data_IF_628477707659
#
_entry.id   IF_628477707659
#
_cell.length_a   1.000
_cell.length_b   1.000
_cell.length_c   1.000
_cell.angle_alpha   90.00
_cell.angle_beta   90.00
_cell.angle_gamma   90.00
#
_symmetry.space_group_name_H-M   'P 1'
#
loop_
_entity.id
_entity.type
_entity.pdbx_description
1 polymer ?
#
# COMPACT_ATOMS: atom_id res chain seq x y z
N UNK A 1 -22.75 -11.42 20.47
CA UNK A 1 -21.16 -10.44 20.04
C UNK A 1 -22.20 -9.63 19.37
N UNK A 2 -22.04 -8.71 20.27
CA UNK A 2 -22.71 -6.88 20.05
C UNK A 2 -22.17 -6.48 18.49
N UNK A 3 -23.60 -5.98 17.74
CA UNK A 3 -23.49 -5.49 16.52
C UNK A 3 -22.21 -4.20 16.72
N UNK A 4 -20.84 -4.31 16.70
CA UNK A 4 -20.50 -3.43 16.16
C UNK A 4 -20.56 -2.33 15.14
N UNK A 5 -20.97 -0.99 15.10
CA UNK A 5 -21.50 0.11 13.98
C UNK A 5 -20.28 0.22 13.60
N UNK A 6 -20.51 1.43 12.97
CA UNK A 6 -19.17 2.29 12.26
C UNK A 6 -18.05 2.86 13.11
N UNK A 7 -16.79 1.69 12.52
CA UNK A 7 -15.64 2.60 13.02
C UNK A 7 -15.20 3.63 12.35
N UNK A 8 -14.60 4.81 13.23
CA UNK A 8 -14.13 5.84 13.17
C UNK A 8 -12.71 5.86 13.71
N UNK A 9 -11.86 6.47 12.75
CA UNK A 9 -10.60 6.63 13.31
C UNK A 9 -10.16 8.28 14.04
N UNK A 10 -9.72 8.12 14.99
CA UNK A 10 -9.27 9.34 16.02
C UNK A 10 -8.01 10.08 15.41
N UNK A 11 -7.60 10.56 14.85
CA UNK A 11 -6.26 11.06 14.62
C UNK A 11 -6.04 12.06 16.25
N UNK A 12 -4.76 11.41 17.27
CA UNK A 12 -4.74 11.96 18.31
C UNK A 12 -3.78 12.72 17.87
N UNK A 13 -4.37 14.31 18.49
CA UNK A 13 -2.90 15.33 18.86
C UNK A 13 -1.36 14.98 18.99
N UNK A 14 -0.51 15.60 18.27
CA UNK A 14 0.86 15.27 18.96
C UNK A 14 1.26 15.19 20.43
N UNK A 15 0.37 16.18 21.26
CA UNK A 15 0.74 16.06 22.68
C UNK A 15 -0.06 14.84 23.44
N UNK A 16 -0.60 14.00 23.17
CA UNK A 16 -1.23 12.34 23.59
C UNK A 16 0.23 11.75 24.35
N UNK A 17 0.44 11.95 25.69
CA UNK A 17 1.88 11.60 26.15
C UNK A 17 1.24 9.92 26.43
N UNK A 18 0.28 9.22 26.56
CA UNK A 18 -0.32 8.04 27.12
C UNK A 18 -0.66 7.35 26.02
N UNK A 19 -0.27 7.27 25.05
CA UNK A 19 -0.62 6.13 23.55
C UNK A 19 0.13 4.70 24.06
N UNK A 20 -0.70 3.48 24.16
CA UNK A 20 -0.09 2.47 24.33
C UNK A 20 0.44 1.91 23.11
N UNK A 21 1.77 1.30 23.36
CA UNK A 21 2.61 0.75 22.36
C UNK A 21 1.98 -0.91 21.55
N UNK A 22 2.30 -1.06 20.75
CA UNK A 22 2.09 -2.71 19.98
C UNK A 22 3.55 -2.81 19.65
N UNK A 23 3.51 -4.18 19.11
CA UNK A 23 5.35 -4.55 18.43
C UNK A 23 5.47 -3.49 16.92
N UNK A 24 4.28 -3.24 16.64
CA UNK A 24 4.57 -1.59 15.48
C UNK A 24 4.90 -0.73 16.05
N UNK A 25 5.26 -0.16 16.98
CA UNK A 25 4.95 1.35 17.85
C UNK A 25 3.41 2.15 18.28
N UNK A 26 3.55 3.04 18.77
CA UNK A 26 2.27 3.72 19.46
C UNK A 26 0.67 3.47 18.34
N UNK A 27 0.28 3.14 18.79
CA UNK A 27 -1.57 2.41 19.13
C UNK A 27 -2.22 3.48 18.01
N UNK A 28 -3.39 3.23 17.15
CA UNK A 28 -4.65 3.98 17.11
C UNK A 28 -5.57 4.04 17.62
N UNK A 29 -6.34 5.48 18.33
CA UNK A 29 -7.44 5.38 18.83
C UNK A 29 -8.88 5.22 17.72
N UNK A 30 -9.64 4.49 17.89
CA UNK A 30 -10.77 3.72 17.30
C UNK A 30 -11.98 4.38 17.80
N UNK A 31 -13.07 5.23 17.38
CA UNK A 31 -14.29 5.09 17.48
C UNK A 31 -15.65 4.33 16.98
N UNK A 32 -16.31 3.62 18.31
CA UNK A 32 -17.29 2.58 17.56
C UNK A 32 -18.62 3.10 17.71
N UNK A 33 -19.75 3.96 17.28
CA UNK A 33 -21.25 3.91 17.36
C UNK A 33 -21.74 2.68 17.72
N UNK A 34 -21.93 2.12 18.69
CA UNK A 34 -23.16 1.37 19.40
C UNK A 34 -24.11 1.69 19.00
N UNK A 35 -25.17 0.40 18.35
CA UNK A 35 -26.36 0.45 17.83
C UNK A 35 -27.47 0.60 19.39
N UNK A 36 -27.99 1.66 19.40
CA UNK A 36 -29.28 2.13 20.66
C UNK A 36 -28.65 2.63 21.24
N UNK A 37 -27.46 2.68 21.38
CA UNK A 37 -26.52 3.21 22.97
C UNK A 37 -26.38 4.75 22.23
N UNK A 38 -26.42 6.13 23.29
CA UNK A 38 -25.95 7.35 22.68
C UNK A 38 -24.12 7.11 23.48
N UNK A 39 -23.94 6.12 23.64
CA UNK A 39 -22.58 6.49 24.08
C UNK A 39 -21.42 6.11 23.23
N UNK A 40 -20.40 6.75 22.94
CA UNK A 40 -19.49 6.56 22.07
C UNK A 40 -17.80 5.18 22.69
N UNK A 41 -18.05 4.71 22.47
CA UNK A 41 -16.82 3.84 22.67
C UNK A 41 -15.40 3.59 22.16
N UNK A 42 -14.59 4.12 22.67
CA UNK A 42 -13.43 4.26 22.07
C UNK A 42 -11.69 3.12 22.44
N UNK A 43 -11.16 2.84 21.34
CA UNK A 43 -10.26 1.46 21.96
C UNK A 43 -8.61 1.96 21.13
N UNK A 44 -8.27 1.65 21.51
CA UNK A 44 -6.83 1.20 21.15
C UNK A 44 -6.29 0.20 19.99
N UNK A 45 -5.65 0.49 19.27
CA UNK A 45 -5.49 -1.06 18.22
C UNK A 45 -4.53 -0.63 17.61
N UNK A 46 -4.06 -1.67 16.31
CA UNK A 46 -2.55 -1.80 15.48
C UNK A 46 -2.56 -0.97 15.09
N UNK A 47 -1.85 -0.07 14.64
CA UNK A 47 -1.24 0.71 13.31
C UNK A 47 -1.17 -0.03 12.35
N UNK A 48 -0.91 -1.02 12.19
CA UNK A 48 0.20 -1.59 10.97
C UNK A 48 -0.33 -2.94 10.51
N UNK A 49 -0.87 -3.41 11.49
CA UNK A 49 -1.97 -4.25 11.56
C UNK A 49 -2.87 -4.68 11.40
N UNK A 50 -4.05 -5.26 10.67
CA UNK A 50 -5.59 -5.42 10.69
C UNK A 50 -6.27 -6.68 11.05
N UNK A 51 -5.15 -7.55 10.57
CA UNK A 51 -5.47 -8.70 11.80
C UNK A 51 -5.10 -9.21 12.25
N UNK A 52 -5.90 -9.07 13.65
CA UNK A 52 -5.56 -9.63 15.30
C UNK A 52 -4.82 -10.91 15.47
N UNK A 53 -4.76 -11.41 14.41
CA UNK A 53 -3.37 -12.91 14.43
C UNK A 53 -2.28 -12.08 14.18
N UNK A 54 -2.23 -11.29 13.10
CA UNK A 54 -0.58 -10.75 13.67
C UNK A 54 -0.53 -9.94 14.27
N UNK A 55 -1.02 -8.65 14.90
CA UNK A 55 -0.81 -7.96 16.42
C UNK A 55 -2.36 -8.27 16.94
N UNK A 56 -2.44 -8.55 17.89
CA UNK A 56 -3.18 -9.44 18.82
C UNK A 56 -3.75 -7.94 20.12
N UNK A 57 -3.31 -6.81 19.89
CA UNK A 57 -3.39 -5.36 20.19
C UNK A 57 -4.48 -5.22 20.46
N UNK A 58 -5.37 -4.91 21.40
CA UNK A 58 -6.64 -4.09 21.54
C UNK A 58 -6.39 -3.32 23.49
N UNK A 59 -7.47 -2.58 23.49
CA UNK A 59 -7.07 -2.21 24.26
C UNK A 59 -8.41 -1.23 24.82
N UNK A 60 -9.52 -1.05 25.72
CA UNK A 60 -9.97 0.14 25.60
C UNK A 60 -10.22 1.14 26.34
N UNK A 61 -9.76 2.81 25.98
CA UNK A 61 -9.46 3.84 26.16
C UNK A 61 -10.43 4.04 27.60
N UNK A 62 -10.98 3.71 28.18
CA UNK A 62 -11.04 3.71 29.80
C UNK A 62 -10.98 2.17 30.47
N UNK A 63 -9.96 1.85 29.89
CA UNK A 63 -9.00 0.28 30.64
C UNK A 63 -8.05 0.84 31.38
N UNK A 64 -7.83 0.33 33.23
CA UNK A 64 -7.19 0.35 33.73
C UNK A 64 -6.43 -1.13 33.21
N UNK A 65 -5.07 -0.82 32.86
CA UNK A 65 -4.56 -1.65 32.82
C UNK A 65 -3.48 -1.94 33.77
N UNK A 66 -3.24 -3.37 34.56
CA UNK A 66 -2.40 -3.44 35.81
C UNK A 66 -0.83 -3.67 35.35
N UNK A 67 0.03 -3.19 36.52
CA UNK A 67 1.27 -3.25 35.78
C UNK A 67 1.91 -4.57 35.45
N UNK A 68 1.31 -6.01 35.93
CA UNK A 68 2.35 -7.06 35.54
C UNK A 68 1.34 -7.07 33.33
N UNK A 69 0.31 -6.47 33.43
CA UNK A 69 -0.15 -6.82 31.68
C UNK A 69 0.57 -5.38 31.19
N UNK A 70 1.22 -4.36 31.66
CA UNK A 70 2.12 -3.59 30.98
C UNK A 70 3.52 -4.31 30.68
N UNK A 71 3.98 -4.88 31.63
CA UNK A 71 5.38 -6.05 31.78
C UNK A 71 5.26 -6.71 30.99
N UNK A 72 4.12 -7.68 30.94
CA UNK A 72 3.98 -8.87 30.18
C UNK A 72 3.72 -8.18 28.35
N UNK A 73 3.55 -7.18 28.23
CA UNK A 73 3.02 -6.81 26.87
C UNK A 73 4.52 -5.65 26.32
N UNK A 74 5.15 -5.23 27.21
CA UNK A 74 6.86 -4.83 27.35
C UNK A 74 7.49 -6.30 26.79
N UNK A 75 7.15 -7.22 27.29
CA UNK A 75 8.27 -8.42 27.51
C UNK A 75 7.85 -8.75 25.37
N UNK A 76 6.56 -8.97 25.28
CA UNK A 76 5.94 -9.41 24.02
C UNK A 76 6.60 -8.44 23.03
N UNK A 77 6.90 -7.28 23.26
CA UNK A 77 6.78 -6.24 21.72
C UNK A 77 8.67 -6.57 22.10
N UNK A 78 9.49 -6.49 23.21
CA UNK A 78 10.93 -6.50 23.14
C UNK A 78 11.46 -8.40 22.01
N UNK A 79 10.41 -9.33 22.70
CA UNK A 79 10.41 -9.92 21.62
C UNK A 79 10.30 -10.38 19.90
N UNK A 80 9.43 -9.59 19.59
CA UNK A 80 9.43 -9.32 18.17
C UNK A 80 9.94 -8.46 17.64
N UNK A 81 11.17 -7.31 18.16
CA UNK A 81 11.85 -6.95 17.75
C UNK A 81 12.72 -7.21 16.87
N UNK A 82 13.89 -7.08 15.86
CA UNK A 82 15.14 -7.58 15.21
C UNK A 82 16.07 -7.52 16.07
N UNK A 83 16.51 -9.13 15.29
CA UNK A 83 17.58 -9.72 16.36
C UNK A 83 18.83 -8.70 16.61
N UNK A 84 18.93 -8.37 15.19
CA UNK A 84 20.05 -6.72 15.22
C UNK A 84 19.61 -5.59 15.51
N UNK A 85 20.25 -4.59 15.78
CA UNK A 85 20.10 -3.02 15.94
C UNK A 85 20.96 -2.62 14.49
N UNK A 86 20.22 -1.94 13.91
CA UNK A 86 20.64 -1.27 12.55
C UNK A 86 22.12 -0.90 12.23
N UNK A 87 22.70 -0.77 13.23
CA UNK A 87 24.85 -0.62 13.30
C UNK A 87 25.41 -2.10 13.12
N UNK A 88 24.41 -2.97 13.95
CA UNK A 88 25.17 -4.25 13.81
C UNK A 88 24.83 -4.37 12.41
N UNK A 89 23.39 -4.74 11.80
CA UNK A 89 23.52 -5.14 10.81
C UNK A 89 24.16 -4.46 9.74
N UNK A 90 24.84 -3.37 9.51
CA UNK A 90 25.78 -2.36 9.12
C UNK A 90 27.07 -3.08 9.34
N UNK A 91 26.79 -3.35 10.36
CA UNK A 91 28.99 -3.66 10.54
C UNK A 91 29.22 -5.32 9.66
N UNK A 92 27.52 -6.17 10.30
CA UNK A 92 27.81 -7.63 9.73
C UNK A 92 27.34 -7.58 8.08
N UNK A 93 27.08 -6.59 7.49
CA UNK A 93 27.06 -6.35 5.87
C UNK A 93 28.39 -6.25 5.40
N UNK A 94 28.59 -5.30 6.39
CA UNK A 94 30.91 -4.89 6.02
C UNK A 94 31.39 -6.31 6.09
N UNK A 95 31.49 -7.30 6.86
CA UNK A 95 31.87 -8.25 6.84
C UNK A 95 31.18 -9.86 6.02
N UNK A 96 29.93 -9.60 5.90
CA UNK A 96 29.53 -10.71 4.18
C UNK A 96 30.25 -10.09 3.35
N UNK A 97 30.39 -8.84 3.06
CA UNK A 97 30.22 -8.26 1.79
C UNK A 97 32.57 -8.57 1.51
N UNK A 98 32.92 -8.74 2.47
CA UNK A 98 34.50 -9.19 2.59
C UNK A 98 34.55 -10.46 2.36
N UNK A 99 33.80 -11.32 2.73
CA UNK A 99 34.21 -12.71 2.68
C UNK A 99 33.86 -13.30 0.99
N UNK A 100 34.77 -13.97 0.55
CA UNK A 100 34.75 -14.94 -1.04
C UNK A 100 33.44 -15.68 -0.83
N UNK A 101 33.37 -15.61 -2.40
CA UNK A 101 31.72 -15.63 -3.10
C UNK A 101 31.31 -16.91 -2.38
N UNK A 102 31.62 -18.40 -2.17
CA UNK A 102 31.71 -19.40 -1.97
C UNK A 102 31.53 -20.02 -0.39
N UNK A 103 31.76 -18.57 0.43
CA UNK A 103 31.51 -18.30 1.47
C UNK A 103 30.21 -17.51 2.02
N UNK A 104 29.68 -16.85 0.78
CA UNK A 104 28.25 -15.62 0.92
C UNK A 104 27.46 -16.88 0.97
N UNK A 105 26.79 -16.95 2.50
CA UNK A 105 25.49 -17.72 2.56
C UNK A 105 24.18 -16.93 3.17
N UNK A 106 22.71 -16.70 2.39
CA UNK A 106 21.62 -16.29 2.68
C UNK A 106 20.49 -17.57 3.31
N UNK A 107 20.35 -17.17 4.75
CA UNK A 107 19.39 -18.10 4.98
C UNK A 107 18.28 -17.93 4.47
N UNK A 108 17.50 -18.87 3.86
CA UNK A 108 15.91 -18.39 3.46
C UNK A 108 14.71 -18.70 4.24
N UNK A 109 14.83 -19.44 5.53
CA UNK A 109 14.04 -19.62 6.16
C UNK A 109 14.08 -18.37 7.60
N UNK A 110 15.03 -17.91 7.61
CA UNK A 110 15.40 -16.77 8.41
C UNK A 110 14.98 -15.59 7.75
N UNK A 111 15.18 -15.67 6.52
CA UNK A 111 15.84 -14.31 5.59
C UNK A 111 16.84 -13.29 6.00
N UNK A 112 18.05 -14.25 6.33
CA UNK A 112 19.28 -13.46 7.01
C UNK A 112 20.34 -13.76 6.18
N UNK A 113 21.50 -12.59 6.13
CA UNK A 113 22.71 -12.67 5.34
C UNK A 113 23.49 -13.97 7.04
N UNK A 114 24.11 -14.65 6.33
CA UNK A 114 25.14 -15.47 7.31
C UNK A 114 26.45 -14.80 7.15
N UNK A 115 26.90 -15.02 8.63
CA UNK A 115 28.41 -15.15 9.06
C UNK A 115 28.80 -16.38 8.84
N UNK A 116 30.31 -16.60 8.73
CA UNK A 116 30.94 -18.35 9.06
C UNK A 116 30.40 -18.92 10.11
N UNK A 117 30.38 -18.17 11.31
CA UNK A 117 30.20 -18.38 12.79
C UNK A 117 29.16 -18.95 13.06
N UNK A 118 27.83 -18.88 12.08
CA UNK A 118 26.18 -18.86 12.45
C UNK A 118 25.81 -19.77 11.70
N UNK A 119 26.38 -20.64 10.69
CA UNK A 119 26.55 -21.57 9.61
C UNK A 119 26.00 -22.67 10.58
N UNK A 120 26.60 -22.95 11.47
CA UNK A 120 26.39 -24.55 12.53
C UNK A 120 24.98 -24.34 12.90
N UNK A 121 24.33 -23.09 13.06
CA UNK A 121 23.15 -22.92 13.99
C UNK A 121 21.83 -22.82 12.78
N UNK A 122 22.24 -23.14 11.53
CA UNK A 122 21.23 -22.85 10.96
C UNK A 122 21.47 -24.34 9.49
N UNK A 123 22.96 -24.99 10.08
CA UNK A 123 22.61 -25.93 9.51
C UNK A 123 21.25 -27.09 8.63
N UNK A 124 20.15 -27.08 9.52
CA UNK A 124 18.65 -27.20 9.13
C UNK A 124 18.17 -26.63 8.17
N UNK A 125 18.44 -25.53 8.23
CA UNK A 125 17.57 -24.32 7.62
C UNK A 125 18.12 -24.22 5.84
N UNK A 126 16.88 -24.02 5.58
CA UNK A 126 17.08 -23.72 3.53
C UNK A 126 18.39 -22.61 2.96
N UNK A 127 19.27 -22.87 2.81
CA UNK A 127 19.97 -22.04 2.40
C UNK A 127 19.76 -21.56 0.91
N UNK A 128 19.88 -20.24 0.21
CA UNK A 128 19.98 -19.88 -1.49
C UNK A 128 20.53 -20.73 -2.01
N UNK A 129 20.41 -21.32 -3.36
CA UNK A 129 21.13 -22.63 -3.75
C UNK A 129 22.44 -21.28 -4.83
N UNK A 130 22.15 -20.76 -4.99
CA UNK A 130 22.99 -20.13 -5.80
C UNK A 130 24.20 -18.93 -5.01
N UNK A 131 25.55 -18.55 -5.81
CA UNK A 131 26.11 -17.64 -5.00
C UNK A 131 25.65 -15.98 -4.88
N UNK A 132 25.88 -15.55 -4.19
CA UNK A 132 25.55 -14.01 -3.58
C UNK A 132 26.59 -13.09 -4.20
N UNK A 133 26.68 -12.94 -5.08
CA UNK A 133 27.21 -11.61 -5.71
C UNK A 133 26.55 -10.56 -5.28
N UNK A 134 27.35 -9.59 -5.51
CA UNK A 134 27.48 -7.96 -4.69
C UNK A 134 25.99 -7.39 -5.99
N UNK A 135 25.98 -7.85 -7.49
CA UNK A 135 24.88 -7.59 -7.73
C UNK A 135 23.45 -7.51 -6.92
N UNK A 136 23.26 -8.82 -6.87
CA UNK A 136 22.16 -9.74 -5.99
C UNK A 136 22.03 -8.55 -4.70
N UNK A 137 23.16 -8.66 -3.81
CA UNK A 137 23.18 -7.79 -2.72
C UNK A 137 22.69 -6.25 -2.95
N UNK A 138 22.60 -5.81 -4.31
CA UNK A 138 21.90 -4.69 -4.43
C UNK A 138 20.44 -4.39 -5.15
N UNK A 139 20.15 -5.43 -5.07
CA UNK A 139 18.52 -6.32 -5.17
C UNK A 139 18.17 -6.83 -4.30
N UNK A 140 17.95 -6.44 -2.81
CA UNK A 140 17.43 -7.15 -1.80
C UNK A 140 15.95 -8.05 -2.04
N UNK A 141 15.32 -7.24 -2.70
CA UNK A 141 13.92 -7.94 -2.86
C UNK A 141 13.96 -8.76 -3.91
N UNK A 142 14.78 -9.06 -4.48
CA UNK A 142 15.10 -10.41 -5.37
C UNK A 142 15.29 -11.82 -4.54
N UNK A 143 16.29 -11.28 -3.30
CA UNK A 143 16.79 -12.11 -2.28
C UNK A 143 16.09 -12.60 -1.07
N UNK A 144 14.94 -11.62 -0.65
CA UNK A 144 13.94 -11.46 0.06
C UNK A 144 12.78 -12.06 -0.33
N UNK A 145 12.17 -13.32 0.43
CA UNK A 145 10.75 -13.27 -0.01
C UNK A 145 10.22 -12.28 0.52
N UNK A 146 8.80 -11.62 -0.34
CA UNK A 146 7.67 -10.88 -0.47
C UNK A 146 6.92 -10.77 0.72
N UNK A 147 6.84 -10.30 1.45
CA UNK A 147 5.34 -10.31 2.64
C UNK A 147 4.23 -9.88 1.97
N UNK A 148 3.67 -11.18 1.10
CA UNK A 148 2.26 -10.63 0.47
C UNK A 148 0.78 -10.64 1.43
N UNK A 149 0.98 -10.64 2.80
CA UNK A 149 -0.38 -10.68 3.77
C UNK A 149 -0.84 -9.13 3.60
N UNK A 150 -1.99 -9.27 2.88
CA UNK A 150 -2.94 -8.09 2.17
C UNK A 150 -3.66 -7.81 3.79
N UNK A 151 -3.50 -8.29 4.88
CA UNK A 151 -3.78 -7.45 6.17
C UNK A 151 -2.59 -7.08 7.40
N UNK A 152 -1.23 -7.14 6.97
CA UNK A 152 -0.47 -6.41 7.39
C UNK A 152 0.50 -5.88 6.53
N UNK A 153 1.75 -6.53 6.01
CA UNK A 153 2.48 -6.21 5.01
C UNK A 153 2.24 -5.34 3.58
N UNK A 154 1.15 -6.14 2.72
CA UNK A 154 0.91 -6.65 1.43
C UNK A 154 1.63 -5.85 0.65
N UNK A 155 3.08 -6.38 0.55
CA UNK A 155 4.15 -5.98 0.07
C UNK A 155 3.62 -6.76 -1.62
N UNK A 156 3.52 -5.45 -2.69
CA UNK A 156 3.62 -5.65 -3.73
C UNK A 156 4.58 -4.79 -4.31
N UNK A 157 5.44 -5.29 -4.87
CA UNK A 157 6.41 -5.07 -5.62
C UNK A 157 6.30 -4.71 -7.27
N UNK A 158 6.52 -3.57 -7.42
CA UNK A 158 6.73 -3.09 -8.77
C UNK A 158 7.26 -3.75 -9.60
N UNK A 159 7.02 -3.94 -10.89
CA UNK A 159 8.03 -4.41 -12.03
C UNK A 159 8.66 -3.37 -12.50
N UNK A 160 9.85 -3.64 -13.39
CA UNK A 160 10.89 -3.08 -13.56
C UNK A 160 10.25 -2.04 -14.75
N UNK A 161 9.55 -2.46 -15.48
CA UNK A 161 8.67 -1.31 -16.62
C UNK A 161 8.49 -0.06 -15.22
N UNK A 162 7.67 -0.16 -14.38
CA UNK A 162 7.20 1.10 -13.17
C UNK A 162 8.81 1.55 -12.76
N UNK A 163 9.44 0.99 -12.14
CA UNK A 163 10.55 1.51 -11.73
C UNK A 163 11.01 2.22 -12.75
N UNK A 164 11.40 1.65 -13.78
CA UNK A 164 12.39 2.44 -14.63
C UNK A 164 11.14 3.73 -14.88
N UNK A 165 9.80 4.21 -15.37
CA UNK A 165 9.36 4.78 -15.63
C UNK A 165 9.12 5.76 -14.67
N UNK A 166 9.02 5.59 -13.52
CA UNK A 166 9.04 6.63 -12.57
C UNK A 166 10.85 7.21 -11.86
N UNK A 167 11.79 6.48 -12.49
CA UNK A 167 12.77 7.19 -11.94
C UNK A 167 13.46 7.88 -13.09
N UNK A 168 13.01 7.79 -14.35
CA UNK A 168 13.03 8.08 -15.75
C UNK A 168 12.43 10.07 -15.12
N UNK A 169 11.24 9.43 -14.89
CA UNK A 169 10.06 10.80 -15.04
C UNK A 169 11.14 11.75 -14.01
N UNK A 170 10.92 11.14 -12.74
CA UNK A 170 11.45 11.99 -11.46
C UNK A 170 13.32 12.69 -12.19
N UNK A 171 14.02 11.98 -12.56
CA UNK A 171 15.04 12.73 -12.88
C UNK A 171 15.06 13.55 -14.05
N UNK A 172 14.13 13.23 -15.04
CA UNK A 172 13.77 14.43 -16.00
C UNK A 172 12.88 15.49 -15.31
N UNK A 173 12.41 15.59 -14.71
CA UNK A 173 11.63 16.70 -13.61
C UNK A 173 12.70 17.49 -12.65
N UNK A 174 14.31 16.48 -12.65
CA UNK A 174 15.61 17.36 -11.93
C UNK A 174 15.45 17.47 -10.68
N UNK A 175 15.14 16.13 -10.13
CA UNK A 175 15.18 15.54 -8.47
C UNK A 175 16.48 15.19 -8.64
N UNK A 176 16.90 15.22 -7.46
CA UNK A 176 18.16 14.44 -7.20
C UNK A 176 18.00 13.69 -5.44
N UNK A 177 16.62 13.95 -4.71
CA UNK A 177 16.79 13.38 -3.49
C UNK A 177 15.27 12.43 -3.73
N UNK A 178 15.03 11.29 -3.53
CA UNK A 178 13.94 10.33 -3.37
C UNK A 178 13.69 9.92 -2.45
N UNK A 179 12.80 10.42 -1.30
CA UNK A 179 11.85 9.73 -0.02
C UNK A 179 11.38 8.53 -0.51
N UNK A 180 12.13 7.21 -0.71
CA UNK A 180 10.92 6.48 -0.77
C UNK A 180 10.24 6.00 0.47
N UNK A 181 8.61 6.08 0.57
CA UNK A 181 8.24 5.12 1.70
C UNK A 181 7.33 3.82 1.22
N UNK A 182 8.10 2.44 1.83
CA UNK A 182 7.20 1.84 1.45
C UNK A 182 7.39 1.07 -0.59
N UNK A 183 8.90 1.38 -0.81
CA UNK A 183 8.62 1.42 -2.13
C UNK A 183 10.63 1.16 -2.54
N UNK A 184 10.72 -0.46 -1.49
CA UNK A 184 12.18 -0.54 -1.86
C UNK A 184 12.42 -1.07 -3.19
N UNK A 185 11.55 -1.64 -4.08
CA UNK A 185 12.39 -1.66 -5.95
C UNK A 185 12.64 -0.38 -6.44
N UNK A 186 11.88 0.79 -5.89
CA UNK A 186 12.12 1.96 -6.46
C UNK A 186 13.77 2.57 -6.05
N UNK A 187 13.75 1.84 -4.82
CA UNK A 187 14.95 2.69 -4.29
C UNK A 187 16.30 1.75 -4.20
N UNK A 188 16.15 0.72 -4.65
CA UNK A 188 17.15 -0.32 -5.64
C UNK A 188 17.65 0.09 -6.68
N UNK A 189 16.75 0.28 -7.89
CA UNK A 189 17.09 1.04 -9.01
C UNK A 189 17.73 2.36 -8.90
N UNK A 190 17.31 3.05 -8.27
CA UNK A 190 18.11 4.46 -7.98
C UNK A 190 19.32 4.30 -7.46
N UNK A 191 19.81 3.57 -6.33
CA UNK A 191 20.62 3.14 -5.65
C UNK A 191 21.68 2.34 -6.96
N UNK A 192 21.51 1.65 -7.68
CA UNK A 192 22.14 1.23 -9.34
C UNK A 192 22.34 2.19 -10.39
N UNK A 193 21.54 2.82 -10.95
CA UNK A 193 21.91 3.43 -11.86
C UNK A 193 22.37 5.04 -11.12
N UNK A 194 22.59 5.43 -9.80
CA UNK A 194 23.49 6.19 -9.44
C UNK A 194 24.79 5.33 -9.31
N UNK A 195 24.97 4.37 -9.02
CA UNK A 195 26.36 3.87 -8.82
C UNK A 195 26.97 3.61 -10.31
N UNK A 196 26.28 3.67 -11.51
CA UNK A 196 26.35 3.83 -13.04
C UNK A 196 26.75 4.56 -13.54
N UNK A 197 25.92 5.95 -13.38
CA UNK A 197 26.08 7.13 -13.68
C UNK A 197 26.57 8.14 -12.52
N UNK A 198 27.38 8.55 -12.21
CA UNK A 198 28.20 8.98 -11.29
C UNK A 198 27.87 10.59 -11.44
N UNK A 199 27.99 11.37 -12.53
CA UNK A 199 27.32 12.55 -13.04
C UNK A 199 26.35 13.03 -12.65
N UNK A 200 25.42 11.95 -12.54
CA UNK A 200 23.54 12.45 -12.39
C UNK A 200 23.14 11.11 -11.33
N UNK A 201 23.88 11.10 -10.34
CA UNK A 201 23.70 10.23 -9.05
C UNK A 201 22.65 10.99 -7.91
N UNK A 202 21.50 10.00 -7.88
CA UNK A 202 20.42 10.31 -7.20
C UNK A 202 20.39 9.64 -5.77
N UNK A 203 20.42 10.84 -4.83
CA UNK A 203 19.91 9.63 -3.78
C UNK A 203 18.45 9.10 -2.91
N UNK A 204 18.49 8.14 -2.47
CA UNK A 204 16.94 7.59 -1.98
C UNK A 204 17.29 7.01 -0.33
N UNK A 205 16.38 7.39 0.38
CA UNK A 205 16.06 6.70 1.54
C UNK A 205 15.06 5.93 2.00
N UNK A 206 15.17 5.07 2.07
CA UNK A 206 13.91 4.27 2.66
C UNK A 206 13.69 3.99 3.57
N UNK A 207 11.84 4.74 3.87
CA UNK A 207 11.05 4.24 5.02
C UNK A 207 10.08 3.27 4.69
N UNK A 208 10.54 2.28 5.48
CA UNK A 208 9.59 0.80 5.51
C UNK A 208 9.42 -0.19 6.72
N UNK A 209 8.41 -0.70 7.35
CA UNK A 209 8.49 -1.25 8.18
C UNK A 209 8.93 -2.84 8.57
N UNK A 210 9.17 -3.13 6.85
CA UNK A 210 9.81 -4.49 6.89
C UNK A 210 11.71 -4.22 7.08
N UNK A 211 11.99 -4.60 8.19
CA UNK A 211 13.48 -4.39 8.94
C UNK A 211 14.02 -5.10 8.37
N UNK A 212 13.77 -6.39 7.70
CA UNK A 212 15.34 -7.30 6.67
C UNK A 212 15.58 -6.46 6.17
N UNK A 213 14.90 -5.10 5.27
CA UNK A 213 15.98 -4.17 4.41
C UNK A 213 17.42 -3.79 5.53
N UNK A 214 16.78 -3.10 6.54
CA UNK A 214 18.24 -2.81 7.26
C UNK A 214 19.41 -3.80 7.36
N UNK A 215 19.56 -5.02 7.06
CA UNK A 215 20.88 -6.10 6.63
C UNK A 215 21.71 -5.55 5.28
N UNK A 216 21.39 -4.73 4.54
CA UNK A 216 21.34 -4.36 3.27
C UNK A 216 21.53 -3.13 3.22
N UNK A 217 21.59 -2.14 3.48
CA UNK A 217 21.27 -0.96 3.82
C UNK A 217 22.16 -0.22 5.22
N UNK A 218 23.16 1.19 4.72
CA UNK A 218 23.63 1.81 5.59
C UNK A 218 22.51 2.57 6.07
N UNK A 219 22.90 3.77 7.55
CA UNK A 219 21.68 3.91 8.20
C UNK A 219 21.30 4.93 7.40
N UNK A 220 21.88 5.73 6.84
CA UNK A 220 21.60 7.31 5.81
C UNK A 220 20.68 6.86 4.35
N UNK A 221 20.67 5.52 4.24
CA UNK A 221 20.01 5.40 3.01
C UNK A 221 18.28 4.09 3.58
N UNK A 222 18.15 4.08 4.83
CA UNK A 222 17.10 3.27 5.48
C UNK A 222 16.43 3.31 6.86
N UNK A 223 15.44 3.49 7.16
CA UNK A 223 15.12 3.86 8.36
C UNK A 223 13.34 2.75 8.80
N UNK A 224 13.98 1.86 9.93
CA UNK A 224 12.86 1.16 9.96
C UNK A 224 11.29 2.12 10.68
N UNK A 225 10.68 2.18 9.68
CA UNK A 225 9.59 3.14 9.56
C UNK A 225 8.04 2.97 9.62
N UNK A 226 7.16 3.61 10.51
CA UNK A 226 5.67 3.03 10.41
C UNK A 226 5.32 3.52 9.94
N UNK A 227 4.05 4.08 8.46
CA UNK A 227 3.63 5.18 7.36
C UNK A 227 2.45 5.38 8.26
N UNK A 228 1.98 4.61 9.38
CA UNK A 228 0.45 4.59 9.52
C UNK A 228 0.40 5.38 10.96
N UNK A 229 1.60 5.51 11.93
CA UNK A 229 1.80 6.35 12.75
C UNK A 229 2.95 7.33 12.83
N UNK A 230 3.37 7.39 12.15
CA UNK A 230 4.53 8.42 12.06
C UNK A 230 6.02 7.68 13.04
N UNK A 231 6.46 6.29 13.12
CA UNK A 231 7.13 6.03 14.14
C UNK A 231 7.91 5.51 13.56
N UNK A 232 9.40 6.24 13.91
CA UNK A 232 10.94 5.51 13.68
C UNK A 232 11.08 4.62 14.62
N UNK A 233 11.33 2.85 14.46
CA UNK A 233 12.00 2.26 15.79
C UNK A 233 13.49 2.30 15.85
N UNK A 234 14.02 3.38 15.41
CA UNK A 234 15.23 3.31 15.72
C UNK A 234 15.75 4.96 16.60
N UNK A 235 14.33 5.59 16.57
CA UNK A 235 14.89 6.42 17.74
C UNK A 235 15.01 8.28 16.79
N UNK A 236 15.55 8.74 17.75
CA UNK A 236 16.00 9.53 17.68
C UNK A 236 16.95 9.95 16.07
N UNK A 237 17.95 8.85 15.65
CA UNK A 237 19.52 8.97 14.87
C UNK A 237 18.29 8.68 13.53
N UNK A 238 17.01 7.92 13.36
CA UNK A 238 16.78 7.32 12.44
C UNK A 238 15.94 8.72 11.98
N UNK A 239 15.38 9.88 12.78
CA UNK A 239 14.58 10.96 12.89
C UNK A 239 15.78 12.21 12.28
N UNK A 240 16.97 12.22 12.75
CA UNK A 240 18.16 13.05 12.15
C UNK A 240 18.30 12.23 10.87
N UNK A 241 18.72 11.15 10.58
CA UNK A 241 18.58 10.93 9.25
C UNK A 241 17.39 11.34 8.39
N UNK A 242 16.43 10.98 8.82
CA UNK A 242 15.07 11.57 8.08
C UNK A 242 15.22 13.16 7.79
N UNK A 243 15.87 13.62 9.03
CA UNK A 243 15.69 15.38 8.96
C UNK A 243 16.24 16.09 7.48
N UNK A 244 17.74 15.28 7.93
CA UNK A 244 19.14 15.37 7.32
C UNK A 244 18.91 15.13 5.41
N UNK A 245 18.14 14.18 5.39
CA UNK A 245 17.37 13.99 3.95
C UNK A 245 16.34 14.91 3.53
N UNK A 246 15.59 15.05 4.32
CA UNK A 246 14.66 16.39 3.55
C UNK A 246 14.60 17.29 3.60
N UNK A 247 16.45 17.78 4.29
CA UNK A 247 16.93 19.16 4.06
C UNK A 247 17.18 19.26 2.71
N UNK A 248 16.80 19.95 1.70
CA UNK A 248 17.34 21.18 0.45
C UNK A 248 18.70 21.82 0.47
N UNK A 249 19.61 21.93 -0.31
CA UNK A 249 20.83 23.03 -0.22
C UNK A 249 21.25 22.47 -1.74
N UNK A 250 21.75 23.22 -2.40
CA UNK A 250 22.47 23.68 -3.89
C UNK A 250 22.12 22.78 -4.84
N UNK A 251 20.71 22.74 -5.26
CA UNK A 251 19.48 22.69 -6.16
C UNK A 251 19.38 20.76 -5.52
N UNK A 252 19.20 20.35 -4.47
CA UNK A 252 19.15 19.10 -4.37
C UNK A 252 17.64 18.85 -4.20
N UNK A 253 16.49 18.90 -4.65
CA UNK A 253 15.63 18.97 -4.63
C UNK A 253 14.61 17.66 -4.01
N UNK A 254 14.10 17.44 -3.15
CA UNK A 254 13.28 15.89 -2.74
C UNK A 254 11.94 16.00 -3.08
N UNK A 255 11.84 14.93 -3.64
CA UNK A 255 10.25 14.53 -4.23
C UNK A 255 10.28 12.69 -2.82
N UNK A 256 9.01 12.62 -2.23
CA UNK A 256 8.62 11.77 -1.87
C UNK A 256 7.67 10.54 -2.76
N UNK A 257 8.04 9.50 -3.04
CA UNK A 257 7.14 8.17 -3.79
C UNK A 257 6.86 6.82 -2.60
N UNK A 258 5.59 7.15 -2.43
CA UNK A 258 4.99 6.42 -0.90
C UNK A 258 4.03 5.16 -2.26
N UNK A 259 3.96 4.14 -1.68
CA UNK A 259 3.70 3.16 -2.44
C UNK A 259 2.83 2.03 -0.93
N UNK A 260 1.62 2.52 -0.49
CA UNK A 260 1.50 2.35 0.90
C UNK A 260 0.79 1.34 0.69
N UNK A 261 0.25 -0.06 1.83
CA UNK A 261 -0.67 -1.09 1.83
C UNK A 261 -2.25 -0.74 1.43
N UNK A 262 -2.48 -0.69 0.10
CA UNK A 262 -4.08 -0.72 -0.38
C UNK A 262 -5.22 -0.70 0.61
N UNK A 263 -5.09 -1.84 1.33
CA UNK A 263 -5.57 -2.14 3.06
C UNK A 263 -5.17 -1.27 4.07
N UNK A 264 -4.40 -0.12 3.41
CA UNK A 264 -4.28 1.10 4.62
C UNK A 264 -6.13 1.96 5.40
N UNK A 265 -5.47 2.14 6.14
CA UNK A 265 -6.65 3.30 6.54
C UNK A 265 -6.15 4.58 5.63
N UNK A 266 -7.04 5.38 4.60
CA UNK A 266 -6.62 6.51 4.08
C UNK A 266 -6.09 7.53 4.68
N UNK A 267 -7.03 7.75 5.89
CA UNK A 267 -6.93 9.18 6.82
C UNK A 267 -5.45 9.08 7.58
N UNK A 268 -5.16 8.04 8.30
CA UNK A 268 -3.68 7.58 9.14
C UNK A 268 -2.86 7.79 8.13
N UNK A 269 -2.68 7.36 6.39
CA UNK A 269 -1.84 7.60 5.48
C UNK A 269 -1.69 8.98 5.28
N UNK A 270 -2.77 10.23 4.88
CA UNK A 270 -3.16 11.50 4.57
C UNK A 270 -2.36 12.02 5.64
N UNK A 271 -2.62 11.85 7.22
CA UNK A 271 -2.16 12.60 8.27
C UNK A 271 -0.47 12.43 8.01
N UNK A 272 0.02 11.17 8.25
CA UNK A 272 1.31 10.91 8.22
C UNK A 272 2.24 11.52 6.71
N UNK A 273 1.52 11.51 6.40
CA UNK A 273 1.68 12.25 4.74
C UNK A 273 2.00 13.87 4.87
N UNK A 274 0.83 14.28 5.72
CA UNK A 274 1.03 15.66 5.93
C UNK A 274 2.09 15.76 6.65
N UNK A 275 1.80 15.40 8.21
CA UNK A 275 3.08 15.60 8.73
C UNK A 275 4.84 15.70 8.19
N UNK A 276 5.25 14.69 7.43
CA UNK A 276 6.45 14.41 6.43
C UNK A 276 6.22 15.92 5.74
N UNK A 277 5.32 16.00 5.19
CA UNK A 277 5.08 17.64 4.12
C UNK A 277 5.18 18.52 5.04
N UNK A 278 4.63 18.98 6.38
CA UNK A 278 5.11 19.54 6.87
C UNK A 278 6.30 20.09 7.66
N UNK A 279 6.78 19.21 8.31
CA UNK A 279 8.42 18.71 8.22
C UNK A 279 9.48 19.27 7.36
N UNK A 280 8.92 18.61 6.11
CA UNK A 280 9.75 19.42 5.07
C UNK A 280 9.89 20.98 4.67
N UNK A 281 8.77 21.39 4.77
CA UNK A 281 8.25 23.11 4.86
C UNK A 281 8.81 23.62 6.03
N UNK A 282 8.81 23.23 7.53
CA UNK A 282 9.82 24.09 8.49
C UNK A 282 11.14 24.06 8.11
N UNK A 283 12.11 23.06 7.34
CA UNK A 283 13.08 22.89 7.20
C UNK A 283 13.35 23.90 6.01
N UNK A 284 13.03 24.52 5.16
CA UNK A 284 12.80 25.46 3.94
C UNK A 284 12.62 26.55 4.17
N UNK A 285 12.16 27.27 5.17
CA UNK A 285 11.90 28.43 5.38
C UNK A 285 10.51 28.78 4.71
N UNK A 286 9.79 30.18 4.63
CA UNK A 286 8.86 31.00 4.24
C UNK A 286 9.32 31.52 2.64
N UNK A 287 10.76 31.17 2.36
CA UNK A 287 10.97 32.00 1.50
C UNK A 287 11.11 31.28 0.13
N UNK A 288 11.12 30.02 -0.16
CA UNK A 288 10.71 29.45 -1.21
C UNK A 288 10.01 29.52 -2.17
N UNK A 289 8.58 29.82 -2.09
CA UNK A 289 7.89 30.33 -2.50
C UNK A 289 7.16 28.35 -3.41
N UNK A 290 7.22 27.63 -2.49
CA UNK A 290 7.25 26.25 -3.02
C UNK A 290 6.01 26.21 -1.84
N UNK A 291 4.67 25.78 -1.98
CA UNK A 291 3.60 25.70 -1.09
C UNK A 291 3.44 24.40 -0.41
N UNK A 292 4.06 23.44 -1.15
CA UNK A 292 3.63 22.21 -0.39
C UNK A 292 5.19 21.18 -1.26
N UNK A 293 5.02 19.93 -0.56
CA UNK A 293 6.84 19.13 -0.39
C UNK A 293 5.98 18.35 -1.76
N UNK A 294 6.97 18.22 -2.83
CA UNK A 294 7.12 16.89 -4.23
C UNK A 294 6.25 16.17 -3.81
N UNK A 295 5.25 15.48 -4.25
CA UNK A 295 4.55 13.98 -3.65
C UNK A 295 4.00 13.09 -4.95
N UNK A 296 4.86 11.91 -4.80
CA UNK A 296 4.15 10.98 -5.56
C UNK A 296 3.37 9.75 -4.78
N UNK A 297 1.48 9.52 -4.23
CA UNK A 297 1.01 8.51 -4.18
C UNK A 297 0.20 7.81 -4.74
N UNK A 298 1.08 6.50 -4.23
CA UNK A 298 1.15 5.45 -5.73
C UNK A 298 -0.17 4.78 -4.77
N UNK A 299 -1.89 4.51 -5.79
CA UNK A 299 -2.96 4.00 -4.59
C UNK A 299 -3.51 3.46 -5.86
N UNK A 300 -4.86 2.66 -5.26
CA UNK A 300 -6.15 2.50 -6.22
C UNK A 300 -6.87 3.54 -6.49
N UNK A 301 -6.83 4.21 -7.82
CA UNK A 301 -7.86 4.92 -8.65
C UNK A 301 -9.31 5.05 -7.89
N UNK A 302 -9.85 4.55 -7.14
CA UNK A 302 -11.28 3.76 -6.58
C UNK A 302 -11.01 4.97 -5.26
N UNK A 303 -9.78 4.88 -4.36
CA UNK A 303 -9.68 6.03 -3.86
C UNK A 303 -9.99 7.41 -3.88
N UNK A 304 -9.59 7.97 -4.83
CA UNK A 304 -9.46 9.20 -5.31
C UNK A 304 -10.25 10.37 -4.44
N UNK A 305 -11.33 10.27 -4.45
CA UNK A 305 -12.29 11.07 -3.19
C UNK A 305 -11.15 11.66 -1.83
N UNK A 306 -11.18 10.32 -1.18
CA UNK A 306 -10.49 10.30 0.12
C UNK A 306 -9.20 10.39 0.29
N UNK A 307 -8.40 10.96 -1.24
CA UNK A 307 -7.20 10.91 -1.76
C UNK A 307 -6.83 12.73 -1.40
N UNK A 308 -7.91 13.00 -2.26
CA UNK A 308 -7.95 14.23 -2.32
C UNK A 308 -8.73 15.16 -0.82
N UNK A 309 -10.03 14.51 -0.24
CA UNK A 309 -10.06 15.20 0.87
C UNK A 309 -8.75 15.04 1.80
N UNK A 310 -7.67 14.85 1.74
CA UNK A 310 -6.43 14.87 2.42
C UNK A 310 -5.59 16.11 1.98
N UNK A 311 -5.50 16.08 0.17
CA UNK A 311 -4.46 16.81 -0.55
C UNK A 311 -5.06 17.04 -2.03
N UNK A 312 -6.15 18.80 -1.60
CA UNK A 312 -6.76 18.80 -2.38
C UNK A 312 -5.97 19.56 -4.00
N UNK A 313 -4.97 19.78 -3.71
CA UNK A 313 -3.86 20.08 -4.77
C UNK A 313 -3.49 18.72 -5.90
N UNK A 314 -3.62 16.93 -5.22
CA UNK A 314 -3.18 16.42 -6.34
C UNK A 314 -3.78 16.03 -7.00
N UNK A 315 -3.45 15.12 -8.53
CA UNK A 315 -4.58 15.25 -9.36
C UNK A 315 -4.05 13.42 -9.89
N UNK A 316 -4.57 12.84 -10.24
CA UNK A 316 -4.31 11.49 -10.71
C UNK A 316 -4.25 11.52 -12.30
N UNK A 317 -2.85 10.59 -12.18
CA UNK A 317 -2.17 10.49 -13.85
C UNK A 317 -2.74 9.04 -13.78
N UNK A 318 -2.99 9.14 -15.13
CA UNK A 318 -3.50 7.91 -16.33
C UNK A 318 -2.58 6.70 -16.53
N UNK A 319 -1.35 6.89 -15.80
CA UNK A 319 -0.32 5.54 -15.66
C UNK A 319 -0.84 4.81 -14.80
N UNK A 320 -0.38 3.64 -15.11
CA UNK A 320 -0.93 1.80 -14.62
C UNK A 320 -0.10 1.30 -14.07
N UNK A 321 -0.31 1.69 -12.66
CA UNK A 321 1.45 1.14 -11.89
C UNK A 321 0.95 -0.43 -11.95
N UNK A 322 2.50 -1.39 -12.37
CA UNK A 322 2.82 -2.81 -12.42
C UNK A 322 3.31 -2.89 -11.40
N UNK A 323 3.13 -4.76 -11.17
CA UNK A 323 3.48 -5.04 -9.67
C UNK A 323 3.48 -6.66 -10.45
N UNK A 324 4.99 -7.03 -9.69
CA UNK A 324 5.53 -8.67 -10.13
C UNK A 324 4.73 -9.37 -9.66
N UNK A 325 3.99 -9.06 -8.23
CA UNK A 325 3.50 -10.31 -7.29
C UNK A 325 2.86 -10.22 -6.74
N UNK A 326 1.76 -8.99 -7.77
CA UNK A 326 -0.15 -8.89 -7.55
C UNK A 326 -0.84 -9.86 -8.11
N UNK A 327 -2.00 -10.83 -7.56
CA UNK A 327 -2.20 -11.36 -8.37
C UNK A 327 -3.35 -10.93 -9.38
N UNK A 328 -3.73 -9.89 -9.32
CA UNK A 328 -4.96 -9.57 -10.48
C UNK A 328 -3.87 -8.37 -11.09
N UNK A 329 -2.62 -7.31 -10.90
CA UNK A 329 -2.30 -6.50 -11.18
C UNK A 329 -1.16 -6.03 -11.70
N UNK A 330 -1.36 -7.08 -12.54
CA UNK A 330 0.04 -8.16 -14.12
C UNK A 330 -0.26 -7.37 -15.15
N UNK A 331 0.97 -6.73 -15.80
CA UNK A 331 0.72 -6.70 -17.33
C UNK A 331 1.00 -8.27 -17.48
N UNK A 332 -0.20 -8.68 -18.84
CA UNK A 332 0.12 -9.76 -19.82
C UNK A 332 -0.94 -10.50 -19.79
N UNK A 333 -1.39 -11.80 -20.17
CA UNK A 333 -2.57 -13.02 -20.78
C UNK A 333 -3.07 -13.36 -19.67
N UNK A 334 -2.74 -13.80 -18.32
CA UNK A 334 -3.40 -14.41 -17.09
C UNK A 334 -3.49 -13.32 -15.58
N UNK A 335 -3.80 -11.78 -15.77
CA UNK A 335 -3.95 -11.04 -15.12
C UNK A 335 -4.97 -10.42 -15.28
N UNK A 336 -6.15 -9.71 -14.70
CA UNK A 336 -7.16 -8.50 -15.15
C UNK A 336 -6.16 -7.76 -16.32
N UNK A 337 -6.53 -7.33 -17.41
CA UNK A 337 -5.64 -6.45 -18.12
C UNK A 337 -5.23 -5.63 -17.91
N UNK A 338 -5.87 -5.22 -16.53
CA UNK A 338 -5.25 -3.28 -16.37
C UNK A 338 -5.29 -3.22 -14.69
N UNK A 339 -4.03 -2.91 -14.02
CA UNK A 339 -3.90 -2.62 -12.69
C UNK A 339 -5.26 -1.08 -12.74
N UNK A 340 -5.47 -1.18 -11.00
CA UNK A 340 -6.59 -0.45 -10.82
C UNK A 340 -5.65 1.01 -10.08
N UNK A 341 -3.71 0.80 -10.28
CA UNK A 341 -3.35 1.23 -9.43
C UNK A 341 -2.90 2.79 -10.38
N UNK A 342 -3.00 3.48 -9.69
CA UNK A 342 -2.43 5.28 -10.50
C UNK A 342 -1.69 5.60 -9.61
N UNK A 343 -0.65 6.64 -10.23
CA UNK A 343 -0.26 7.93 -9.55
C UNK A 343 -0.81 9.26 -9.19
N UNK A 344 -1.01 9.37 -8.15
CA UNK A 344 -1.21 10.55 -7.77
C UNK A 344 -0.52 12.04 -7.18
N UNK A 345 -0.40 12.84 -7.65
CA UNK A 345 0.44 13.71 -7.18
C UNK A 345 0.10 15.07 -7.27
N UNK A 346 0.68 16.33 -6.63
CA UNK A 346 0.70 17.47 -6.80
C UNK A 346 1.56 18.08 -8.09
N UNK A 347 2.55 17.55 -8.41
CA UNK A 347 3.27 17.71 -9.75
C UNK A 347 2.52 17.97 -11.06
N UNK A 348 2.63 18.97 -11.81
CA UNK A 348 2.48 19.27 -13.11
C UNK A 348 2.43 17.88 -13.87
N UNK A 349 0.86 17.82 -14.18
CA UNK A 349 0.45 16.93 -14.73
C UNK A 349 1.23 16.59 -16.59
N UNK A 350 1.47 18.08 -16.85
CA UNK A 350 2.11 18.20 -18.30
C UNK A 350 3.58 17.42 -18.55
N UNK A 351 3.97 17.83 -17.52
CA UNK A 351 5.34 17.59 -17.46
C UNK A 351 5.61 16.26 -17.11
N UNK A 352 5.31 15.24 -16.94
CA UNK A 352 5.10 13.49 -16.67
C UNK A 352 4.26 13.25 -17.81
N UNK A 353 5.96 12.95 -18.45
CA UNK A 353 5.62 11.92 -20.17
C UNK A 353 5.18 10.86 -19.78
N UNK A 354 3.87 10.36 -20.10
CA UNK A 354 3.82 8.66 -20.19
C UNK A 354 4.48 8.05 -21.13
N UNK A 355 4.55 6.88 -21.40
CA UNK A 355 5.46 6.07 -22.47
C UNK A 355 4.74 5.91 -23.66
N UNK A 356 5.12 6.55 -25.03
CA UNK A 356 4.24 6.10 -25.72
C UNK A 356 3.70 4.49 -26.62
N UNK A 357 4.95 3.71 -26.35
CA UNK A 357 5.13 2.20 -26.30
C UNK A 357 4.53 1.66 -25.54
N UNK A 358 3.64 2.00 -24.39
CA UNK A 358 2.89 1.52 -23.54
C UNK A 358 1.13 2.09 -23.90
N UNK A 359 1.22 2.93 -24.86
CA UNK A 359 -0.17 3.00 -25.68
C UNK A 359 -0.85 4.56 -24.41
N UNK A 360 -0.02 5.32 -24.27
CA UNK A 360 -0.42 6.54 -23.94
C UNK A 360 -0.45 7.79 -25.12
N UNK A 361 -1.09 8.67 -24.82
CA UNK A 361 -0.61 10.35 -26.00
C UNK A 361 -1.26 11.26 -25.29
N UNK A 362 -0.47 12.25 -25.61
CA UNK A 362 -0.97 13.74 -24.63
C UNK A 362 -2.39 14.17 -25.52
N UNK A 363 -3.03 14.41 -23.98
CA UNK A 363 -4.50 15.45 -24.50
C UNK A 363 -4.15 16.85 -24.42
N UNK A 364 -4.25 17.80 -25.93
CA UNK A 364 -4.09 19.16 -25.53
C UNK A 364 -5.19 19.83 -24.59
N UNK A 365 -6.28 19.17 -24.57
CA UNK A 365 -7.52 20.09 -24.00
C UNK A 365 -6.92 20.09 -22.34
N UNK A 366 -6.61 18.47 -21.87
CA UNK A 366 -6.34 18.41 -21.01
C UNK A 366 -4.72 18.91 -20.12
N UNK A 367 -4.14 19.38 -21.23
CA UNK A 367 -2.49 19.21 -20.81
C UNK A 367 -2.11 17.89 -19.99
N UNK A 368 -2.27 16.91 -20.70
CA UNK A 368 -1.59 15.80 -19.68
C UNK A 368 -1.92 14.68 -20.91
N UNK A 369 -1.40 13.47 -20.56
CA UNK A 369 -0.88 12.03 -21.03
C UNK A 369 -1.79 11.64 -20.66
N UNK A 370 -2.67 10.70 -21.18
CA UNK A 370 -3.90 9.72 -21.24
C UNK A 370 -3.82 8.51 -21.58
N UNK A 371 -4.31 7.55 -21.48
CA UNK A 371 -3.95 6.22 -22.42
C UNK A 371 -5.02 6.21 -23.54
N UNK A 372 -4.33 5.97 -24.76
CA UNK A 372 -5.17 6.10 -25.95
C UNK A 372 -6.39 6.08 -25.76
N UNK A 373 -7.29 4.79 -25.04
CA UNK A 373 -8.67 4.50 -25.07
C UNK A 373 -9.27 5.65 -24.10
N UNK A 374 -8.67 6.17 -23.33
CA UNK A 374 -9.84 7.34 -22.54
C UNK A 374 -9.70 8.68 -23.49
N UNK A 375 -11.04 8.97 -24.17
CA UNK A 375 -11.87 10.11 -24.94
C UNK A 375 -11.72 10.87 -23.68
N UNK A 376 -11.62 12.51 -24.54
CA UNK A 376 -11.40 13.56 -23.86
C UNK A 376 -13.40 13.66 -23.96
N UNK A 377 -13.84 14.06 -22.42
CA UNK A 377 -15.76 14.76 -22.77
C UNK A 377 -15.30 15.69 -22.87
N UNK A 378 -16.35 16.34 -24.15
CA UNK A 378 -16.17 17.73 -24.09
C UNK A 378 -17.20 18.48 -22.88
N UNK A 379 -18.16 17.65 -22.67
CA UNK A 379 -19.05 18.39 -21.59
C UNK A 379 -18.45 18.52 -20.04
N UNK A 380 -17.54 17.67 -19.68
CA UNK A 380 -16.95 17.29 -18.83
C UNK A 380 -15.74 18.17 -18.77
N UNK A 381 -15.43 18.93 -19.91
CA UNK A 381 -13.88 19.35 -20.21
C UNK A 381 -13.07 18.49 -19.34
N UNK A 382 -13.04 16.90 -19.55
CA UNK A 382 -11.90 16.32 -18.78
C UNK A 382 -11.70 14.75 -19.79
N UNK A 383 -10.72 14.35 -19.80
CA UNK A 383 -10.30 12.81 -20.00
C UNK A 383 -10.61 11.88 -18.63
N UNK A 384 -12.17 11.30 -18.93
CA UNK A 384 -12.43 10.69 -17.50
C UNK A 384 -12.26 9.35 -16.78
N UNK A 385 -12.18 8.91 -18.49
CA UNK A 385 -12.14 7.36 -18.38
C UNK A 385 -10.94 6.77 -17.65
N UNK A 386 -11.70 5.72 -16.14
CA UNK A 386 -10.37 5.59 -15.28
C UNK A 386 -9.74 4.10 -15.90
N UNK A 387 -10.31 3.08 -16.20
CA UNK A 387 -10.13 1.92 -16.89
C UNK A 387 -10.16 2.31 -18.64
N UNK A 388 -8.90 1.44 -19.39
CA UNK A 388 -8.86 0.82 -20.04
C UNK A 388 -9.67 -0.12 -20.53
N UNK A 389 -10.31 -0.54 -21.53
CA UNK A 389 -11.71 -1.57 -21.69
C UNK A 389 -11.64 -3.20 -21.69
N UNK A 390 -11.52 -3.73 -20.63
CA UNK A 390 -11.41 -5.20 -20.87
C UNK A 390 -12.67 -5.53 -22.03
N UNK A 391 -13.63 -4.54 -22.24
CA UNK A 391 -14.70 -4.45 -23.26
C UNK A 391 -14.57 -3.36 -24.09
N UNK A 392 -13.68 -3.10 -24.38
CA UNK A 392 -13.49 -1.92 -25.67
C UNK A 392 -14.40 -0.86 -25.56
N UNK A 393 -15.03 0.02 -24.45
CA UNK A 393 -16.55 0.74 -24.71
C UNK A 393 -15.96 2.07 -23.80
N UNK A 394 -15.98 2.95 -24.28
CA UNK A 394 -15.25 4.33 -23.35
C UNK A 394 -16.57 4.84 -22.46
N UNK A 395 -15.53 5.31 -21.40
CA UNK A 395 -17.16 6.07 -20.36
C UNK A 395 -17.71 7.21 -21.08
N UNK A 396 -19.34 7.30 -20.88
CA UNK A 396 -20.30 8.09 -21.06
C UNK A 396 -20.78 9.15 -20.49
N UNK A 397 -20.84 10.48 -20.89
CA UNK A 397 -21.47 11.30 -20.52
C UNK A 397 -23.08 11.19 -19.99
N UNK A 398 -22.86 11.57 -18.85
CA UNK A 398 -24.55 11.66 -18.17
C UNK A 398 -25.05 12.74 -18.08
N UNK A 399 -25.95 13.29 -18.67
CA UNK A 399 -26.23 14.78 -18.86
C UNK A 399 -26.98 15.19 -17.68
N UNK A 400 -28.22 14.10 -17.08
CA UNK A 400 -28.58 13.98 -15.76
C UNK A 400 -27.83 14.34 -14.59
N UNK A 401 -26.49 13.65 -14.45
CA UNK A 401 -25.63 13.33 -13.40
C UNK A 401 -24.52 14.41 -13.62
N UNK A 402 -24.45 15.19 -14.85
CA UNK A 402 -23.32 16.37 -15.12
C UNK A 402 -21.98 15.44 -15.38
N UNK A 403 -22.31 14.12 -15.47
CA UNK A 403 -20.42 13.59 -15.22
C UNK A 403 -20.37 12.22 -16.14
N UNK A 404 -19.30 11.87 -16.04
CA UNK A 404 -19.00 10.74 -16.96
C UNK A 404 -19.24 9.43 -15.99
N UNK A 405 -19.40 8.36 -17.12
CA UNK A 405 -20.27 6.83 -16.19
C UNK A 405 -19.61 5.78 -17.32
N UNK A 406 -19.40 4.66 -16.46
CA UNK A 406 -18.91 3.48 -17.08
C UNK A 406 -20.24 2.73 -18.15
N UNK A 407 -19.76 2.66 -19.24
CA UNK A 407 -20.74 2.29 -20.24
C UNK A 407 -21.83 1.22 -19.94
N UNK A 408 -21.41 0.87 -18.38
CA UNK A 408 -22.83 -0.71 -18.19
C UNK A 408 -23.32 0.20 -17.26
N UNK A 409 -23.43 2.15 -17.06
CA UNK A 409 -23.80 1.86 -16.32
C UNK A 409 -25.09 2.97 -16.66
N UNK A 410 -26.49 2.88 -16.42
CA UNK A 410 -27.72 3.59 -16.92
C UNK A 410 -28.54 4.09 -15.55
N UNK A 411 -29.00 5.76 -15.79
CA UNK A 411 -29.83 6.73 -15.09
C UNK A 411 -30.81 5.88 -14.46
N UNK A 412 -31.26 5.74 -13.38
CA UNK A 412 -32.38 5.41 -12.78
C UNK A 412 -32.79 7.24 -12.06
N UNK A 413 -34.04 7.33 -12.96
CA UNK A 413 -34.40 8.70 -12.52
C UNK A 413 -35.68 8.64 -11.56
N UNK A 414 -36.09 7.42 -10.95
CA UNK A 414 -36.51 7.26 -9.37
C UNK A 414 -35.34 7.32 -8.18
N UNK A 415 -34.03 6.82 -8.88
CA UNK A 415 -32.94 7.43 -8.08
C UNK A 415 -32.20 8.80 -7.87
N UNK A 416 -32.27 9.29 -8.72
CA UNK A 416 -31.38 10.39 -9.44
C UNK A 416 -30.16 10.24 -9.74
N UNK A 417 -29.63 9.18 -9.96
CA UNK A 417 -28.26 8.83 -10.12
C UNK A 417 -28.01 7.75 -11.08
N UNK A 418 -26.99 7.79 -11.25
CA UNK A 418 -26.40 6.50 -12.50
C UNK A 418 -26.00 5.05 -11.41
N UNK A 419 -26.58 3.95 -12.37
CA UNK A 419 -26.75 3.11 -11.39
C UNK A 419 -26.48 1.81 -12.11
N UNK A 420 -26.17 0.07 -12.02
CA UNK A 420 -26.64 -0.93 -12.39
C UNK A 420 -27.59 -1.32 -12.71
N UNK A 421 -27.99 -1.64 -14.44
CA UNK A 421 -29.38 -1.67 -15.07
C UNK A 421 -30.17 -2.82 -13.68
N UNK A 422 -29.85 -3.68 -13.63
CA UNK A 422 -30.35 -4.76 -12.20
C UNK A 422 -30.19 -4.76 -11.09
N UNK A 423 -30.45 -3.34 -10.34
CA UNK A 423 -30.24 -2.34 -9.51
C UNK A 423 -32.03 -2.28 -9.02
N UNK A 424 -32.09 -1.78 -7.59
CA UNK A 424 -33.59 -1.96 -6.71
C UNK A 424 -33.54 -0.19 -6.57
N UNK A 425 -34.34 0.49 -7.40
CA UNK A 425 -34.79 1.64 -6.77
C UNK A 425 -35.41 1.82 -5.19
N UNK A 426 -35.29 2.53 -4.73
CA UNK A 426 -35.37 2.93 -3.14
C UNK A 426 -34.37 1.94 -2.00
N UNK A 427 -33.47 1.26 -2.39
CA UNK A 427 -32.45 0.71 -1.86
C UNK A 427 -31.41 1.75 -1.76
N UNK A 428 -31.77 2.69 -1.04
CA UNK A 428 -30.41 3.18 -0.04
C UNK A 428 -30.08 3.13 1.07
N UNK A 429 -29.63 1.69 1.49
CA UNK A 429 -29.46 0.93 2.39
C UNK A 429 -28.64 -0.69 2.23
N UNK A 430 -29.03 -1.29 2.99
CA UNK A 430 -28.33 -2.47 2.84
C UNK A 430 -28.01 -3.36 1.84
N UNK A 431 -27.54 -4.05 1.31
CA UNK A 431 -28.33 -4.75 -0.52
C UNK A 431 -28.63 -6.28 -0.07
N UNK A 432 -28.35 -6.45 1.36
CA UNK A 432 -28.79 -8.03 1.92
C UNK A 432 -30.13 -8.07 2.40
N UNK A 433 -30.53 -6.78 3.37
CA UNK A 433 -31.93 -6.83 4.24
C UNK A 433 -32.84 -5.73 3.47
N UNK A 434 -32.20 -4.80 2.95
CA UNK A 434 -33.26 -3.51 1.94
C UNK A 434 -33.46 -2.07 3.02
N UNK A 435 -32.56 -2.09 4.27
CA UNK A 435 -33.02 -0.87 5.30
C UNK A 435 -31.79 -0.23 4.70
N UNK A 436 -32.33 0.95 4.87
CA UNK A 436 -31.77 2.45 4.68
C UNK A 436 -30.79 3.20 5.70
N UNK A 437 -31.04 2.26 7.02
CA UNK A 437 -29.73 3.22 7.94
C UNK A 437 -28.70 2.62 7.89
N UNK A 438 -28.58 1.65 7.21
CA UNK A 438 -27.05 1.08 7.17
C UNK A 438 -26.90 0.58 6.08
N UNK A 439 -25.13 0.32 5.74
CA UNK A 439 -24.63 -0.39 4.39
C UNK A 439 -24.48 -2.00 4.48
N UNK A 440 -24.25 -2.97 3.49
CA UNK A 440 -24.49 -4.55 3.63
C UNK A 440 -23.15 -4.65 4.60
N UNK A 441 -22.10 -3.93 5.09
CA UNK A 441 -21.15 -4.30 5.67
C UNK A 441 -22.04 -4.21 7.14
N UNK A 442 -22.68 -3.53 7.51
CA UNK A 442 -23.44 -2.98 8.64
C UNK A 442 -24.74 -3.89 9.04
N UNK A 443 -24.88 -4.99 8.24
CA UNK A 443 -26.17 -5.52 8.23
C UNK A 443 -26.39 -6.61 8.96
N UNK A 444 -27.40 -6.59 10.30
CA UNK A 444 -27.78 -7.47 11.25
C UNK A 444 -28.22 -9.14 10.53
N UNK A 445 -28.69 -9.41 9.77
CA UNK A 445 -29.03 -10.10 8.68
C UNK A 445 -27.82 -10.63 8.49
N UNK A 446 -26.89 -10.59 8.01
CA UNK A 446 -25.82 -11.03 7.05
C UNK A 446 -25.16 -12.59 7.34
N UNK A 447 -25.45 -12.65 8.66
CA UNK A 447 -25.74 -14.44 8.76
C UNK A 447 -27.01 -15.13 8.91
N UNK A 448 -28.41 -14.89 8.54
CA UNK A 448 -29.16 -15.53 8.45
C UNK A 448 -29.67 -16.80 7.27
N UNK A 449 -28.89 -16.03 6.54
CA UNK A 449 -29.36 -16.99 4.91
C UNK A 449 -28.68 -18.55 4.35
N UNK A 450 -27.84 -18.94 5.63
CA UNK A 450 -27.30 -20.54 5.79
C UNK A 450 -28.58 -21.56 5.83
N UNK A 451 -29.52 -21.54 6.99
CA UNK A 451 -30.30 -22.44 7.01
C UNK A 451 -31.55 -22.92 6.88
N UNK A 452 -31.87 -22.42 5.42
CA UNK A 452 -32.71 -22.50 4.86
C UNK A 452 -32.91 -23.50 3.37
N UNK A 453 -31.94 -24.57 3.12
CA UNK A 453 -31.83 -25.15 1.59
C UNK A 453 -31.46 -26.43 2.56
N UNK A 454 -31.35 -26.80 3.90
CA UNK A 454 -31.41 -28.48 3.83
C UNK A 454 -32.36 -29.06 4.82
N UNK A 455 -33.81 -28.99 4.37
CA UNK A 455 -34.85 -30.03 4.28
C UNK A 455 -35.97 -29.58 3.48
N UNK A 456 -35.93 -31.21 2.65
CA UNK A 456 -37.13 -31.28 1.53
C UNK A 456 -36.44 -32.29 0.59
N UNK A 457 -36.13 -33.53 0.79
CA UNK A 457 -36.39 -34.34 -0.03
C UNK A 457 -36.12 -35.59 0.42
N UNK A 458 -36.63 -35.97 1.25
CA UNK A 458 -36.59 -37.88 1.63
C UNK A 458 -37.72 -38.60 1.34
N UNK A 459 -37.85 -38.57 -0.32
CA UNK A 459 -38.27 -39.93 -0.94
C UNK A 459 -37.50 -41.53 -1.14
N UNK A 460 -37.49 -41.98 -0.48
CA UNK A 460 -37.26 -43.45 -1.17
C UNK A 460 -38.49 -43.90 -2.15
N UNK A 461 -37.54 -43.93 -3.31
CA UNK A 461 -38.47 -44.80 -4.24
C UNK A 461 -37.80 -45.88 -4.86
N UNK A 462 -37.39 -47.24 -4.96
CA UNK A 462 -36.58 -48.04 -5.39
C UNK A 462 -36.56 -48.12 -7.04
N UNK A 463 -35.58 -47.95 -8.02
CA UNK A 463 -35.18 -49.29 -8.84
C UNK A 463 -34.02 -49.18 -9.71
N UNK A 464 -33.94 -50.62 -9.72
CA UNK A 464 -32.33 -50.81 -10.17
C UNK A 464 -32.40 -50.35 -11.68
N UNK A 465 -31.68 -49.83 -11.99
CA UNK A 465 -30.37 -50.71 -13.59
C UNK A 465 -29.04 -49.99 -13.97
N UNK A 466 -28.39 -51.27 -13.66
CA UNK A 466 -27.14 -51.44 -14.89
C UNK A 466 -26.24 -50.82 -15.21
N UNK A 467 -25.26 -50.39 -14.89
CA UNK A 467 -23.61 -49.81 -15.33
C UNK A 467 -24.15 -50.86 -16.53
N UNK A 468 -23.83 -50.60 -18.10
CA UNK A 468 -22.99 -51.19 -18.97
C UNK A 468 -21.32 -50.11 -19.47
N UNK A 469 -20.49 -50.96 -19.08
CA UNK A 469 -19.46 -50.51 -19.68
C UNK A 469 -19.46 -50.87 -21.53
N UNK A 470 -18.70 -50.25 -21.85
CA UNK A 470 -18.27 -50.16 -23.81
C UNK A 470 -16.94 -49.96 -23.50
N UNK A 471 -16.20 -51.08 -23.66
CA UNK A 471 -14.54 -51.36 -24.18
C UNK A 471 -14.90 -50.66 -25.76
N UNK A 472 -13.31 -50.05 -26.04
CA UNK A 472 -12.47 -49.98 -27.22
C UNK A 472 -12.92 -51.00 -28.59
N UNK A 473 -12.49 -50.39 -29.62
CA UNK A 473 -11.68 -50.85 -30.96
C UNK A 473 -12.63 -50.35 -31.90
N UNK A 474 -12.28 -49.81 -32.90
CA UNK A 474 -11.53 -50.07 -33.75
C UNK A 474 -10.93 -48.37 -34.35
#
# INVERSE_FOLDING_TARGET
>A
MEHVGEVEVIIPDDEERNVPHCPHGPTVLFQVMCRGEKSQKRFYACSACRDRKDCSFFQWESEKVSEERLHAREEQNRLKRPSFTHSEYCRRFREFVSLPLDQRRFCVDCQLLLLPAEWSAHGSHQGLSDDITVAQLRRPSLLLRALENKKSNAQYLFADRSCHFLLDVLSGLGYQKVLCVGTPRLHELIKIRSTENKTHAMKSLLLDIDFRYSQFYPQHEFCHYNMFNHHFFDGKEAVEVFLDFLTEGDGNKVVMVADPPFGGLVKLLGHTFSKISHTWRSLHGNESGVSEMPMIWIFPYFFEPRILDCFPAFTMLDYQVDYDNHPLYKHGTTGRKQSPVRLFTNLSPRDIVLPKEEGYRFCSTCERYVSAENRHCPDCNACTSKVGLGNGRPWRHCAECGKCVKPSWRHCSSCGRCVLPDHRCGQTGCYNCGDSGHKHKACPLKHKKNVQSAKGASKHNSNKHIAKKRKNKK
#
